data_IF_576175061860
#
_entry.id   IF_576175061860
#
_cell.length_a   1.000
_cell.length_b   1.000
_cell.length_c   1.000
_cell.angle_alpha   90.00
_cell.angle_beta   90.00
_cell.angle_gamma   90.00
#
_symmetry.space_group_name_H-M   'P 1'
#
loop_
_entity.id
_entity.type
_entity.pdbx_description
1 polymer ?
#
# COMPACT_ATOMS: atom_id res chain seq x y z
N UNK A 1 60.46 -53.04 46.70
CA UNK A 1 59.33 -53.18 46.56
C UNK A 1 58.68 -51.34 46.47
N UNK A 2 58.29 -51.12 45.22
CA UNK A 2 58.37 -49.70 44.70
C UNK A 2 56.64 -49.51 44.13
N UNK A 3 55.72 -48.96 44.82
CA UNK A 3 54.33 -48.80 44.64
C UNK A 3 54.36 -47.70 43.70
N UNK A 4 53.86 -47.49 42.06
CA UNK A 4 53.70 -46.65 41.71
C UNK A 4 51.88 -45.89 41.99
N UNK A 5 52.10 -44.50 41.53
CA UNK A 5 50.96 -44.18 42.36
C UNK A 5 50.22 -43.36 41.25
N UNK A 6 49.40 -43.46 40.23
CA UNK A 6 48.94 -43.04 38.90
C UNK A 6 47.75 -41.90 39.34
N UNK A 7 48.11 -40.86 39.09
CA UNK A 7 47.18 -39.88 39.79
C UNK A 7 46.32 -39.58 38.13
N UNK A 8 45.08 -39.71 37.79
CA UNK A 8 44.15 -39.06 37.04
C UNK A 8 43.52 -38.06 37.24
N UNK A 9 43.87 -37.30 36.07
CA UNK A 9 43.33 -35.98 35.89
C UNK A 9 42.06 -35.86 35.17
N UNK A 10 41.55 -35.17 35.94
CA UNK A 10 39.87 -34.70 35.15
C UNK A 10 39.68 -33.41 34.45
N UNK A 11 39.75 -34.01 33.05
CA UNK A 11 39.80 -32.42 32.21
C UNK A 11 37.85 -32.14 32.66
N UNK A 12 38.09 -31.05 33.02
CA UNK A 12 36.39 -30.11 33.09
C UNK A 12 36.12 -29.50 32.01
N UNK A 13 35.69 -30.11 30.60
CA UNK A 13 34.70 -29.00 29.39
C UNK A 13 33.37 -28.25 30.22
N UNK A 14 33.96 -26.56 30.26
CA UNK A 14 33.81 -25.61 30.46
C UNK A 14 32.09 -25.70 28.83
N UNK A 15 31.18 -26.42 29.33
CA UNK A 15 30.15 -25.35 28.05
C UNK A 15 30.15 -24.46 28.54
N UNK A 16 30.16 -23.42 27.40
CA UNK A 16 29.96 -22.09 27.03
C UNK A 16 28.52 -22.15 26.24
N UNK A 17 27.51 -21.66 27.13
CA UNK A 17 26.16 -21.79 26.25
C UNK A 17 26.10 -20.46 25.67
N UNK A 18 26.21 -20.72 24.53
CA UNK A 18 25.99 -19.15 23.67
C UNK A 18 24.57 -18.46 23.66
N UNK A 19 23.87 -17.74 24.70
CA UNK A 19 22.72 -17.28 24.31
C UNK A 19 22.38 -16.72 23.22
N UNK A 20 21.36 -17.33 22.31
CA UNK A 20 21.13 -16.35 20.98
C UNK A 20 20.44 -14.69 21.60
N UNK A 21 21.22 -13.65 21.30
CA UNK A 21 20.15 -12.10 21.61
C UNK A 21 19.21 -12.16 20.84
N UNK A 22 18.16 -12.16 21.01
CA UNK A 22 16.99 -11.78 20.33
C UNK A 22 17.33 -10.80 19.49
N UNK A 23 16.96 -11.28 18.00
CA UNK A 23 17.83 -10.32 17.53
C UNK A 23 16.77 -9.18 17.48
N UNK A 24 17.37 -7.44 17.51
CA UNK A 24 16.71 -6.87 17.25
C UNK A 24 15.84 -6.32 15.95
N UNK A 25 14.42 -6.70 15.74
CA UNK A 25 13.87 -6.55 14.81
C UNK A 25 14.33 -4.98 14.07
N UNK A 26 14.97 -4.96 12.77
CA UNK A 26 15.82 -4.40 12.30
C UNK A 26 14.19 -3.25 11.74
N UNK A 27 14.54 -2.11 11.83
CA UNK A 27 13.30 -0.85 11.25
C UNK A 27 13.12 -1.33 9.82
N UNK A 28 11.91 -1.90 9.72
CA UNK A 28 11.41 -1.68 8.47
C UNK A 28 11.38 -0.28 7.50
N UNK A 29 12.22 -0.38 6.27
CA UNK A 29 12.53 0.70 5.51
C UNK A 29 11.13 0.69 4.57
N UNK A 30 10.19 1.39 5.50
CA UNK A 30 9.34 2.03 5.09
C UNK A 30 8.88 3.05 3.99
N UNK A 31 8.64 3.21 2.96
CA UNK A 31 8.14 4.00 1.95
C UNK A 31 7.06 4.78 1.89
N UNK A 32 7.35 5.91 1.96
CA UNK A 32 6.12 6.85 2.26
C UNK A 32 5.61 7.17 0.51
N UNK A 33 4.43 7.25 0.62
CA UNK A 33 3.60 7.44 -0.34
C UNK A 33 2.18 8.64 -0.32
N UNK A 34 2.73 9.53 -0.90
CA UNK A 34 1.69 10.81 -0.69
C UNK A 34 0.14 10.51 -1.64
N UNK A 35 -1.37 11.14 -0.95
CA UNK A 35 -2.01 10.27 -1.49
C UNK A 35 -3.21 11.59 -1.29
N UNK A 36 -3.69 12.30 -2.09
CA UNK A 36 -4.99 12.98 -1.93
C UNK A 36 -6.13 12.16 -2.02
N UNK A 37 -6.90 12.38 -1.39
CA UNK A 37 -8.45 11.60 -2.03
C UNK A 37 -9.47 12.90 -2.20
N UNK A 38 -9.87 13.65 -3.32
CA UNK A 38 -10.90 14.28 -3.99
C UNK A 38 -12.53 13.88 -3.57
N UNK A 39 -13.22 13.56 -2.40
CA UNK A 39 -14.14 13.18 -2.40
C UNK A 39 -15.43 14.11 -2.91
N UNK A 40 -15.61 14.38 -4.01
CA UNK A 40 -16.62 14.79 -5.09
C UNK A 40 -17.88 14.20 -4.90
N UNK A 41 -18.08 12.98 -4.64
CA UNK A 41 -19.18 11.73 -4.63
C UNK A 41 -20.20 12.12 -2.72
N UNK A 42 -19.64 13.36 -2.11
CA UNK A 42 -19.96 13.45 -0.80
C UNK A 42 -20.05 12.06 -0.32
N UNK A 43 -19.20 11.39 0.17
CA UNK A 43 -18.93 9.91 0.64
C UNK A 43 -18.71 10.31 2.04
N UNK A 44 -19.87 9.87 2.82
CA UNK A 44 -20.08 10.37 4.40
C UNK A 44 -18.53 9.79 5.24
N UNK A 45 -17.98 10.61 6.04
CA UNK A 45 -17.06 10.82 6.85
C UNK A 45 -16.54 9.44 7.04
N UNK A 46 -17.38 8.59 8.70
CA UNK A 46 -16.91 7.19 8.30
C UNK A 46 -16.47 6.69 7.51
N UNK A 47 -17.29 6.80 6.33
CA UNK A 47 -17.19 5.47 5.59
C UNK A 47 -15.67 6.01 4.46
N UNK A 48 -15.40 6.91 4.50
CA UNK A 48 -13.85 8.30 3.91
C UNK A 48 -12.91 7.09 5.05
N UNK A 49 -13.44 7.37 6.32
CA UNK A 49 -12.25 7.35 7.37
C UNK A 49 -11.56 5.84 7.28
N UNK A 50 -12.89 4.92 6.86
CA UNK A 50 -12.67 2.93 6.75
C UNK A 50 -12.17 2.93 5.46
N UNK A 51 -12.31 3.72 4.34
CA UNK A 51 -11.48 3.02 3.43
C UNK A 51 -10.01 3.79 3.05
N UNK A 52 -9.83 5.08 4.16
CA UNK A 52 -8.73 5.28 4.40
C UNK A 52 -7.57 3.98 5.34
N UNK A 53 -8.16 3.52 5.84
CA UNK A 53 -8.11 2.56 6.71
C UNK A 53 -7.16 1.49 6.16
N UNK A 54 -8.40 0.78 5.31
CA UNK A 54 -8.16 -0.17 4.33
C UNK A 54 -7.20 -0.24 3.60
N UNK A 55 -7.20 1.08 2.84
CA UNK A 55 -6.16 1.24 2.10
C UNK A 55 -4.35 1.60 2.78
N UNK A 56 -4.45 1.93 3.82
CA UNK A 56 -3.29 2.21 4.47
C UNK A 56 -2.75 0.88 4.90
N UNK A 57 -3.79 0.35 5.18
CA UNK A 57 -3.16 -1.50 5.70
C UNK A 57 -2.38 -1.65 5.08
N UNK A 58 -3.15 -2.22 3.23
CA UNK A 58 -2.87 -2.96 1.99
C UNK A 58 -1.49 -2.40 1.49
N UNK A 59 -1.40 -1.22 1.66
CA UNK A 59 -0.15 -0.73 1.01
C UNK A 59 0.89 -1.42 2.53
N UNK A 60 0.50 -0.88 3.44
CA UNK A 60 2.05 -1.05 4.84
C UNK A 60 1.97 -2.54 4.68
N UNK A 61 1.33 -3.88 3.97
CA UNK A 61 1.91 -4.97 4.25
C UNK A 61 3.15 -5.40 3.16
N UNK A 62 2.94 -4.13 2.27
CA UNK A 62 3.89 -3.95 0.94
C UNK A 62 4.96 -3.12 1.80
N UNK A 63 5.11 -2.87 2.98
CA UNK A 63 5.85 -1.30 3.65
C UNK A 63 6.09 -0.11 2.48
N UNK A 64 4.72 -0.20 2.63
CA UNK A 64 4.55 1.27 1.88
C UNK A 64 3.34 1.92 3.02
N UNK A 65 4.14 3.18 3.47
CA UNK A 65 2.70 3.87 4.32
C UNK A 65 2.68 5.06 3.37
N UNK A 66 1.18 5.33 3.59
CA UNK A 66 0.29 6.00 2.42
C UNK A 66 -0.16 7.36 3.75
N UNK A 67 0.57 8.26 3.25
CA UNK A 67 0.28 9.64 3.96
C UNK A 67 -1.07 10.48 2.83
N UNK A 68 -1.71 10.64 4.02
CA UNK A 68 -2.64 11.18 3.65
C UNK A 68 -3.03 12.82 3.51
N UNK A 69 -3.12 13.54 2.45
CA UNK A 69 -3.42 14.89 2.42
C UNK A 69 -4.86 14.76 1.83
N UNK A 70 -4.69 16.57 2.68
CA UNK A 70 -6.04 16.80 1.98
C UNK A 70 -6.04 18.12 1.11
N UNK A 71 -6.98 19.31 0.98
CA UNK A 71 -6.55 19.98 -0.19
C UNK A 71 -5.83 20.96 0.09
N UNK A 72 -6.19 21.09 1.63
CA UNK A 72 -5.76 22.00 2.25
C UNK A 72 -4.43 22.13 2.42
N UNK A 73 -3.88 20.95 2.57
CA UNK A 73 -2.41 20.75 2.65
C UNK A 73 -1.18 21.88 2.63
N UNK A 74 -0.73 22.42 3.34
CA UNK A 74 0.53 22.99 3.03
C UNK A 74 1.77 22.71 2.08
N UNK A 75 1.98 21.27 2.07
CA UNK A 75 2.45 20.74 1.53
C UNK A 75 1.98 20.47 0.01
N UNK A 76 1.12 20.85 -0.34
CA UNK A 76 1.35 21.00 -2.08
C UNK A 76 1.20 22.13 -2.88
N UNK A 77 1.46 22.94 -1.36
CA UNK A 77 2.29 24.65 -2.52
C UNK A 77 4.10 24.09 -3.09
N UNK A 78 4.45 22.72 -2.49
CA UNK A 78 5.51 22.36 -2.74
C UNK A 78 5.73 21.86 -4.20
N UNK A 79 5.78 22.39 -5.26
CA UNK A 79 5.69 21.27 -6.67
C UNK A 79 6.26 20.41 -6.69
N UNK A 80 7.46 19.61 -5.86
CA UNK A 80 8.18 18.23 -5.98
C UNK A 80 7.14 17.77 -5.20
N UNK A 81 6.26 18.07 -4.13
CA UNK A 81 5.26 17.07 -3.53
C UNK A 81 4.31 17.02 -3.98
N UNK A 82 3.73 18.35 -4.95
CA UNK A 82 2.48 18.55 -5.61
C UNK A 82 2.63 17.28 -6.88
N UNK A 83 4.13 16.98 -8.02
CA UNK A 83 4.07 16.04 -8.66
C UNK A 83 4.60 14.99 -8.57
N UNK A 84 4.33 14.57 -6.77
CA UNK A 84 4.98 12.96 -6.06
C UNK A 84 2.95 12.45 -5.98
N UNK A 85 2.37 13.22 -5.59
CA UNK A 85 1.46 12.81 -4.78
C UNK A 85 0.18 12.32 -5.86
N UNK A 86 -0.08 10.96 -5.64
CA UNK A 86 -1.21 10.72 -6.54
C UNK A 86 -2.16 11.15 -6.08
N UNK A 87 -3.40 11.72 -7.22
CA UNK A 87 -4.70 12.37 -6.58
C UNK A 87 -5.81 11.30 -7.35
N UNK A 88 -6.63 10.77 -6.32
CA UNK A 88 -8.10 9.99 -6.40
C UNK A 88 -9.03 10.69 -6.33
N UNK A 89 -9.81 11.20 -7.26
CA UNK A 89 -11.31 11.47 -7.15
C UNK A 89 -12.07 10.36 -7.33
N UNK A 90 -13.30 10.34 -5.98
CA UNK A 90 -14.20 9.93 -5.30
C UNK A 90 -15.41 10.63 -5.92
N UNK A 91 -15.60 9.90 -7.43
CA UNK A 91 -17.13 10.35 -8.24
C UNK A 91 -18.30 9.48 -8.26
N UNK A 92 -19.41 10.48 -8.05
CA UNK A 92 -20.90 9.76 -8.28
C UNK A 92 -21.14 8.80 -10.04
N UNK A 93 -21.90 8.20 -9.62
CA UNK A 93 -22.21 7.53 -11.10
C UNK A 93 -22.18 8.65 -12.41
N UNK A 94 -23.11 9.28 -11.90
CA UNK A 94 -23.62 10.23 -13.37
C UNK A 94 -22.65 11.30 -13.73
N UNK A 95 -21.40 11.58 -13.64
CA UNK A 95 -20.29 12.81 -14.15
C UNK A 95 -20.25 11.64 -15.88
N UNK A 96 -20.76 12.99 -16.65
CA UNK A 96 -20.50 12.63 -17.93
C UNK A 96 -19.69 12.61 -18.35
N UNK A 97 -18.08 12.85 -18.05
CA UNK A 97 -17.21 13.21 -18.71
C UNK A 97 -16.26 11.99 -18.89
N UNK A 98 -17.41 10.70 -18.46
CA UNK A 98 -16.65 9.17 -18.45
C UNK A 98 -17.30 8.12 -18.87
N UNK A 99 -18.42 8.91 -19.67
CA UNK A 99 -19.16 7.77 -20.98
C UNK A 99 -18.60 6.74 -21.56
N UNK A 100 -17.03 6.60 -21.72
CA UNK A 100 -16.40 5.49 -22.72
C UNK A 100 -16.10 4.69 -21.75
N UNK A 101 -15.92 4.88 -20.14
CA UNK A 101 -15.19 3.80 -19.08
C UNK A 101 -16.51 2.83 -19.49
N UNK A 102 -16.17 1.48 -19.29
CA UNK A 102 -17.27 0.10 -19.30
C UNK A 102 -18.23 -0.01 -18.11
N UNK A 103 -19.34 -0.05 -17.99
CA UNK A 103 -20.32 0.59 -16.94
C UNK A 103 -19.98 -0.74 -15.73
N UNK A 104 -19.23 -1.48 -15.87
CA UNK A 104 -18.85 -2.28 -14.78
C UNK A 104 -17.76 -1.96 -14.38
N UNK A 105 -17.18 -0.71 -14.47
CA UNK A 105 -15.59 -0.65 -13.89
C UNK A 105 -16.28 0.14 -12.48
N UNK A 106 -15.19 -0.08 -11.80
CA UNK A 106 -15.36 0.49 -10.11
C UNK A 106 -14.77 1.55 -10.25
N UNK A 107 -13.37 1.89 -10.92
CA UNK A 107 -12.37 2.91 -10.94
C UNK A 107 -11.83 2.51 -12.44
N UNK A 108 -10.83 3.89 -12.47
CA UNK A 108 -9.87 3.61 -13.54
C UNK A 108 -8.48 4.45 -13.32
N UNK A 109 -7.65 4.32 -13.76
CA UNK A 109 -6.14 4.77 -13.57
C UNK A 109 -6.03 5.04 -14.38
N UNK A 110 -5.47 6.52 -15.12
CA UNK A 110 -5.04 7.21 -16.08
C UNK A 110 -3.20 6.60 -16.56
N UNK A 111 -3.23 6.09 -16.96
CA UNK A 111 -1.71 5.57 -16.98
C UNK A 111 -0.83 6.75 -17.75
N UNK A 112 0.64 6.76 -17.07
CA UNK A 112 1.54 7.42 -17.34
C UNK A 112 1.42 9.30 -16.53
N UNK A 113 0.17 9.10 -15.82
CA UNK A 113 -0.23 10.42 -15.01
C UNK A 113 -0.13 9.83 -13.01
N UNK A 114 -1.01 10.36 -12.97
CA UNK A 114 -0.64 10.48 -11.10
C UNK A 114 -2.90 10.28 -10.30
N UNK A 115 -3.38 10.41 -11.31
CA UNK A 115 -4.60 10.44 -11.87
C UNK A 115 -5.24 9.28 -11.47
N UNK A 116 -6.49 9.20 -10.58
CA UNK A 116 -6.88 8.28 -10.82
C UNK A 116 -8.30 8.19 -10.45
N UNK A 117 -9.38 7.94 -10.75
CA UNK A 117 -11.48 7.96 -10.61
C UNK A 117 -11.85 6.58 -9.96
N UNK A 118 -12.78 7.07 -9.08
CA UNK A 118 -13.40 5.77 -8.29
C UNK A 118 -15.11 6.10 -8.26
N UNK A 119 -15.84 5.52 -8.76
CA UNK A 119 -17.12 5.00 -8.43
C UNK A 119 -17.80 4.87 -7.56
N UNK A 120 -18.06 5.69 -6.79
CA UNK A 120 -18.76 5.33 -5.44
C UNK A 120 -20.22 4.77 -5.58
N UNK A 121 -20.98 5.17 -6.43
CA UNK A 121 -22.46 4.90 -6.57
C UNK A 121 -22.46 3.41 -6.90
N UNK A 122 -21.34 2.90 -7.80
CA UNK A 122 -20.81 1.52 -8.53
C UNK A 122 -20.93 0.53 -7.13
N UNK A 123 -19.56 1.12 -6.25
CA UNK A 123 -19.25 0.39 -5.15
C UNK A 123 -20.47 0.22 -4.19
N UNK A 124 -21.33 1.33 -3.80
CA UNK A 124 -22.29 0.75 -3.16
C UNK A 124 -23.48 0.01 -3.36
N UNK A 125 -23.56 -0.16 -5.09
CA UNK A 125 -24.42 -1.15 -5.55
C UNK A 125 -23.99 -2.38 -5.63
N UNK A 126 -22.80 -2.94 -4.83
CA UNK A 126 -22.50 -4.08 -5.10
C UNK A 126 -23.27 -4.90 -3.57
N UNK A 127 -23.66 -6.14 -4.06
CA UNK A 127 -24.55 -6.80 -2.97
C UNK A 127 -23.57 -7.24 -1.92
N UNK A 128 -24.34 -6.95 -1.08
CA UNK A 128 -24.31 -8.02 0.58
C UNK A 128 -23.00 -6.58 1.37
N UNK A 129 -23.57 -5.50 1.35
CA UNK A 129 -22.92 -4.17 1.88
C UNK A 129 -23.47 -3.48 2.79
N UNK A 130 -22.97 -4.04 4.26
CA UNK A 130 -23.19 -2.50 5.24
C UNK A 130 -22.14 -2.08 5.32
N UNK A 131 -21.75 -0.60 5.81
CA UNK A 131 -21.53 0.90 6.06
C UNK A 131 -20.20 0.34 6.45
N UNK A 132 -19.54 -0.48 6.71
CA UNK A 132 -18.02 -0.60 7.53
C UNK A 132 -17.76 -1.66 5.85
N UNK A 133 -18.71 -2.41 5.60
CA UNK A 133 -18.01 -3.16 4.12
C UNK A 133 -18.13 -2.41 2.68
N UNK A 134 -18.87 -1.32 3.32
CA UNK A 134 -18.45 -0.50 1.98
C UNK A 134 -17.46 0.52 1.88
N UNK A 135 -16.56 1.18 3.26
CA UNK A 135 -16.00 1.52 3.54
C UNK A 135 -14.07 0.53 3.25
N UNK A 136 -14.53 -0.68 3.29
CA UNK A 136 -13.50 -1.52 2.83
C UNK A 136 -13.05 -1.77 1.21
N UNK A 137 -14.44 -1.88 0.66
CA UNK A 137 -14.65 -2.03 -0.63
C UNK A 137 -14.01 -0.52 -1.15
N UNK A 138 -14.56 0.48 -1.01
CA UNK A 138 -13.85 1.91 -1.25
C UNK A 138 -12.60 1.97 -1.10
N UNK A 139 -11.71 1.57 -0.15
CA UNK A 139 -10.28 1.46 -0.01
C UNK A 139 -9.68 0.15 -0.43
N UNK A 140 -10.09 -0.89 -1.07
CA UNK A 140 -9.98 -1.70 -1.64
C UNK A 140 -9.83 -1.41 -3.37
N UNK A 141 -10.81 -0.39 -3.73
CA UNK A 141 -10.81 0.08 -5.13
C UNK A 141 -9.43 1.12 -5.33
N UNK A 142 -9.68 2.13 -4.47
CA UNK A 142 -8.72 2.86 -4.28
C UNK A 142 -7.32 2.52 -4.45
N UNK A 143 -7.03 1.36 -3.89
CA UNK A 143 -5.69 0.46 -3.57
C UNK A 143 -5.59 -0.22 -4.94
N UNK A 144 -6.47 -0.59 -5.66
CA UNK A 144 -6.57 -1.09 -6.73
C UNK A 144 -6.24 -0.45 -8.01
N UNK A 145 -6.45 1.12 -8.02
CA UNK A 145 -6.62 1.96 -9.16
C UNK A 145 -4.82 2.65 -8.91
N UNK A 146 -4.62 2.84 -7.60
CA UNK A 146 -3.52 3.37 -7.15
C UNK A 146 -2.57 2.17 -7.44
N UNK A 147 -1.93 0.90 -7.95
CA UNK A 147 -1.74 -0.14 -8.18
C UNK A 147 -1.68 -0.08 -9.42
N UNK A 148 -2.54 0.15 -10.20
CA UNK A 148 -2.38 0.61 -11.67
C UNK A 148 -1.70 1.61 -12.08
N UNK A 149 -1.19 3.07 -11.24
CA UNK A 149 -0.24 3.71 -11.66
C UNK A 149 0.63 3.46 -11.00
N UNK A 150 1.11 2.36 -10.06
CA UNK A 150 2.69 2.11 -9.52
C UNK A 150 3.19 0.91 -10.77
N UNK A 151 2.43 0.18 -10.86
CA UNK A 151 2.98 -0.83 -11.70
C UNK A 151 2.93 -0.66 -13.06
N UNK A 152 4.42 -1.74 -13.54
CA UNK A 152 4.81 -1.26 -14.70
C UNK A 152 3.81 -1.82 -16.29
N UNK A 153 2.49 -2.79 -15.42
CA UNK A 153 1.79 -3.11 -16.58
C UNK A 153 0.42 -2.93 -16.05
N UNK A 154 -0.94 -2.73 -17.02
CA UNK A 154 -1.79 -2.75 -16.88
C UNK A 154 -2.60 -3.76 -16.52
N UNK A 155 -1.95 -4.55 -16.95
CA UNK A 155 -2.67 -6.10 -16.91
C UNK A 155 -3.26 -6.51 -15.40
N UNK A 156 -4.82 -6.80 -15.69
CA UNK A 156 -4.85 -7.32 -14.18
C UNK A 156 -4.37 -9.12 -14.25
N UNK A 157 -4.17 -9.31 -13.13
CA UNK A 157 -3.49 -10.58 -12.00
C UNK A 157 -4.44 -11.43 -11.92
N UNK A 158 -4.37 -12.87 -11.91
CA UNK A 158 -5.18 -14.37 -11.93
C UNK A 158 -5.61 -13.79 -10.46
N UNK A 159 -4.89 -12.93 -9.54
CA UNK A 159 -5.50 -13.51 -8.58
C UNK A 159 -4.82 -11.72 -7.08
N UNK A 160 -5.11 -11.43 -6.06
CA UNK A 160 -4.56 -10.78 -4.95
C UNK A 160 -5.78 -9.27 -5.71
N UNK A 161 -5.00 -8.51 -5.11
CA UNK A 161 -5.83 -6.76 -5.14
C UNK A 161 -6.42 -6.58 -6.46
N UNK A 162 -5.18 -7.28 -7.23
CA UNK A 162 -4.94 -6.62 -8.96
C UNK A 162 -5.50 -7.33 -10.18
N UNK A 163 -6.71 -8.68 -9.57
CA UNK A 163 -7.66 -9.05 -10.14
C UNK A 163 -8.69 -8.02 -10.68
N UNK A 164 -9.00 -8.53 -12.17
CA UNK A 164 -9.94 -8.08 -12.89
C UNK A 164 -11.32 -8.54 -11.84
N UNK A 165 -12.22 -7.49 -11.97
CA UNK A 165 -13.27 -7.89 -11.04
C UNK A 165 -13.23 -8.03 -9.54
N UNK A 166 -13.35 -6.89 -8.68
CA UNK A 166 -13.49 -7.02 -7.35
C UNK A 166 -14.34 -8.07 -6.78
N UNK A 167 -13.72 -9.08 -6.05
CA UNK A 167 -14.42 -10.09 -4.94
C UNK A 167 -14.93 -8.98 -3.90
N UNK A 168 -16.00 -8.96 -4.01
CA UNK A 168 -16.78 -8.21 -3.14
C UNK A 168 -16.73 -8.64 -1.44
N UNK A 169 -16.73 -10.03 -1.61
CA UNK A 169 -16.97 -10.43 -0.20
C UNK A 169 -15.43 -10.22 0.63
N UNK A 170 -14.28 -10.71 -0.24
CA UNK A 170 -13.11 -10.73 -0.09
C UNK A 170 -12.24 -9.02 0.48
N UNK A 171 -13.21 -8.44 -0.82
CA UNK A 171 -12.87 -6.89 -0.27
C UNK A 171 -13.09 -6.06 1.05
N UNK A 172 -14.32 -6.54 1.49
CA UNK A 172 -15.43 -6.53 2.46
C UNK A 172 -14.62 -6.65 3.53
N UNK A 173 -14.19 -8.12 3.36
CA UNK A 173 -13.48 -8.31 4.85
C UNK A 173 -12.17 -7.99 4.67
N UNK A 174 -11.32 -7.23 3.76
CA UNK A 174 -9.99 -6.65 3.91
C UNK A 174 -8.96 -7.54 3.89
N UNK A 175 -9.41 -8.39 2.99
CA UNK A 175 -8.74 -9.82 2.46
C UNK A 175 -7.70 -9.79 1.47
N UNK A 176 -8.09 -8.62 0.36
CA UNK A 176 -7.12 -8.79 -0.83
C UNK A 176 -5.88 -7.50 -0.89
N UNK A 177 -4.93 -8.29 -0.74
CA UNK A 177 -3.18 -7.47 -1.49
C UNK A 177 -2.49 -7.89 -2.61
N UNK A 178 -1.73 -6.88 -2.41
CA UNK A 178 -0.55 -7.19 -3.72
C UNK A 178 -0.11 -8.63 -3.47
N UNK A 179 0.58 -8.96 -4.72
CA UNK A 179 1.33 -10.36 -4.61
C UNK A 179 2.68 -10.05 -4.12
N UNK A 180 3.61 -10.59 -3.85
CA UNK A 180 5.00 -10.55 -3.36
C UNK A 180 5.46 -10.10 -4.67
N UNK A 181 5.39 -10.11 -5.69
CA UNK A 181 5.84 -10.00 -7.70
C UNK A 181 5.53 -8.33 -7.56
N UNK A 182 3.85 -8.17 -7.11
CA UNK A 182 3.38 -6.74 -7.40
C UNK A 182 3.95 -5.91 -6.31
N UNK A 183 4.45 -6.22 -4.97
CA UNK A 183 4.90 -5.02 -3.87
C UNK A 183 6.71 -4.80 -4.31
N UNK A 184 7.46 -5.95 -4.80
CA UNK A 184 8.81 -5.60 -5.43
C UNK A 184 8.54 -4.46 -6.33
N UNK A 185 7.57 -4.61 -7.25
CA UNK A 185 7.50 -3.42 -8.70
C UNK A 185 7.01 -2.00 -8.23
N UNK A 186 6.06 -2.54 -7.31
CA UNK A 186 5.68 -1.06 -6.47
C UNK A 186 7.12 0.00 -6.13
N UNK A 187 7.58 -0.87 -4.81
CA UNK A 187 8.78 -0.27 -4.07
C UNK A 187 9.67 -0.04 -4.72
N UNK A 188 10.27 -0.35 -6.02
CA UNK A 188 11.26 -0.45 -6.89
C UNK A 188 10.39 0.92 -7.52
N UNK A 189 9.57 1.05 -8.46
CA UNK A 189 9.05 2.06 -8.86
C UNK A 189 8.95 3.68 -8.06
N UNK A 190 9.02 3.45 -6.80
CA UNK A 190 8.95 4.70 -5.14
C UNK A 190 10.37 5.01 -5.06
N UNK A 191 11.01 3.88 -5.41
CA UNK A 191 12.48 4.28 -4.87
C UNK A 191 13.40 5.03 -6.47
N UNK A 192 12.91 4.67 -7.09
CA UNK A 192 13.35 5.86 -8.71
C UNK A 192 12.27 6.87 -9.04
N UNK A 193 11.58 6.79 -8.52
CA UNK A 193 10.51 7.97 -8.02
C UNK A 193 11.13 9.15 -7.41
N UNK A 194 11.81 8.93 -6.35
CA UNK A 194 12.40 9.84 -5.34
C UNK A 194 14.23 10.01 -5.74
N UNK A 195 14.77 9.29 -6.48
CA UNK A 195 15.69 9.21 -6.91
C UNK A 195 16.03 10.13 -7.98
N UNK A 196 15.06 10.42 -8.80
CA UNK A 196 14.79 11.53 -9.58
C UNK A 196 13.76 12.35 -9.17
N UNK A 197 14.15 13.08 -8.25
CA UNK A 197 13.24 14.29 -7.68
C UNK A 197 14.52 15.10 -7.28
N UNK A 198 14.44 16.37 -7.53
CA UNK A 198 15.79 17.25 -7.87
C UNK A 198 16.22 17.99 -6.07
N UNK A 199 15.51 17.24 -5.44
CA UNK A 199 15.89 17.73 -3.54
C UNK A 199 17.17 16.75 -2.89
N UNK A 200 17.17 15.60 -3.74
CA UNK A 200 18.71 14.86 -3.03
C UNK A 200 19.74 15.77 -3.66
N UNK A 201 20.04 16.60 -4.74
CA UNK A 201 21.16 16.58 -5.33
C UNK A 201 22.53 17.93 -4.95
N UNK A 202 21.84 18.80 -3.43
CA UNK A 202 22.48 19.60 -2.79
C UNK A 202 23.12 19.14 -1.80
N UNK A 203 22.99 18.01 -1.19
CA UNK A 203 23.98 17.07 -0.35
C UNK A 203 25.44 16.63 -0.20
N UNK A 204 25.74 16.69 -1.74
CA UNK A 204 27.16 16.24 -1.96
C UNK A 204 27.70 17.18 -2.62
N UNK A 205 28.24 18.46 -2.16
CA UNK A 205 29.34 19.37 -2.22
C UNK A 205 29.79 19.99 -0.76
#
# INVERSE_FOLDING_TARGET
>A
MTTATTALAAASFLLVSLAATPGVAQPRDVMPLMVLVDNMAGVPINVQEKARWATSKIFLEIDVDIIWLDKRDVRLTNPAVLKSTIVVHVLPRDTNAHSKIAHEALGVALPGTRFAWVFYDRIAALPGHGDNDLGCSLGHVIAHEIGHLLLPTRAHSPSGIMKAGLDGERAAQGALFFTRGQARQIRTKLGDDRRSTPADRRSTN
#
